data_IF_245926972034
#
_entry.id   IF_245926972034
#
_cell.length_a   1.000
_cell.length_b   1.000
_cell.length_c   1.000
_cell.angle_alpha   90.00
_cell.angle_beta   90.00
_cell.angle_gamma   90.00
#
_symmetry.space_group_name_H-M   'P 1'
#
loop_
_entity.id
_entity.type
_entity.pdbx_description
1 polymer ?
#
# COMPACT_ATOMS: atom_id res chain seq x y z
N UNK A 1 -58.26 -52.79 6.90
CA UNK A 1 -57.34 -53.88 6.90
C UNK A 1 -55.77 -53.33 7.06
N UNK A 2 -55.37 -52.83 8.71
CA UNK A 2 -54.36 -52.17 8.46
C UNK A 2 -53.17 -53.26 8.67
N UNK A 3 -52.08 -53.46 7.85
CA UNK A 3 -50.72 -54.10 8.02
C UNK A 3 -49.51 -53.36 8.92
N UNK A 4 -49.40 -53.25 10.11
CA UNK A 4 -48.42 -52.98 10.88
C UNK A 4 -46.94 -54.01 10.40
N UNK A 5 -46.00 -53.18 10.27
CA UNK A 5 -44.75 -53.90 9.93
C UNK A 5 -44.00 -53.52 10.83
N UNK A 6 -43.04 -54.09 11.86
CA UNK A 6 -42.57 -53.44 12.97
C UNK A 6 -41.45 -53.06 12.43
N UNK A 7 -40.71 -51.82 12.97
CA UNK A 7 -39.47 -51.00 12.76
C UNK A 7 -38.45 -52.16 13.76
N UNK A 8 -37.93 -52.82 12.65
CA UNK A 8 -36.28 -53.35 12.64
C UNK A 8 -35.41 -52.82 13.34
N UNK A 9 -35.02 -53.29 14.90
CA UNK A 9 -33.96 -53.30 16.18
C UNK A 9 -32.72 -53.61 15.88
N UNK A 10 -31.95 -52.79 14.93
CA UNK A 10 -30.46 -52.64 14.39
C UNK A 10 -30.21 -51.48 14.92
N UNK A 11 -29.68 -51.56 16.18
CA UNK A 11 -28.43 -50.59 16.56
C UNK A 11 -29.33 -49.01 16.56
N UNK A 12 -29.86 -48.61 18.06
CA UNK A 12 -29.63 -48.14 18.91
C UNK A 12 -28.14 -48.20 19.33
N UNK A 13 -27.32 -47.30 19.22
CA UNK A 13 -26.50 -46.59 20.22
C UNK A 13 -25.79 -45.73 19.38
N UNK A 14 -25.73 -44.42 19.22
CA UNK A 14 -25.31 -43.28 19.68
C UNK A 14 -25.56 -42.46 20.89
N UNK A 15 -25.21 -42.66 22.16
CA UNK A 15 -25.44 -42.20 23.00
C UNK A 15 -24.25 -41.18 23.40
N UNK A 16 -24.50 -39.59 23.62
CA UNK A 16 -24.01 -38.70 24.13
C UNK A 16 -22.54 -38.82 24.15
N UNK A 17 -22.05 -38.09 23.21
CA UNK A 17 -20.52 -37.30 23.72
C UNK A 17 -21.22 -35.79 22.82
N UNK A 18 -22.15 -35.52 23.89
CA UNK A 18 -22.03 -33.87 23.75
C UNK A 18 -20.74 -33.62 24.80
N UNK A 19 -19.38 -33.41 23.82
CA UNK A 19 -18.08 -32.86 24.34
C UNK A 19 -18.86 -31.28 24.32
N UNK A 20 -18.83 -30.32 25.53
CA UNK A 20 -18.47 -29.22 25.73
C UNK A 20 -17.24 -28.76 25.17
N UNK A 21 -18.03 -28.13 23.63
CA UNK A 21 -16.72 -27.22 23.19
C UNK A 21 -16.94 -25.82 24.11
N UNK A 22 -16.15 -25.35 24.63
CA UNK A 22 -16.09 -23.97 25.35
C UNK A 22 -16.34 -22.97 23.95
N UNK A 23 -16.98 -22.27 23.93
CA UNK A 23 -17.37 -21.54 22.91
C UNK A 23 -16.95 -20.33 24.04
N UNK A 24 -15.48 -19.82 23.38
CA UNK A 24 -14.50 -18.99 23.63
C UNK A 24 -15.47 -18.08 22.59
N UNK A 25 -16.38 -17.07 23.17
CA UNK A 25 -16.91 -16.20 22.68
C UNK A 25 -15.32 -15.08 22.11
N UNK A 26 -14.85 -15.47 21.07
CA UNK A 26 -13.79 -14.55 20.32
C UNK A 26 -14.60 -13.35 20.27
N UNK A 27 -13.85 -12.19 21.54
CA UNK A 27 -13.98 -10.26 21.79
C UNK A 27 -13.75 -9.98 20.41
N UNK A 28 -14.89 -9.69 19.58
CA UNK A 28 -14.46 -8.95 18.31
C UNK A 28 -13.83 -7.37 18.88
N UNK A 29 -12.77 -7.68 18.70
CA UNK A 29 -12.31 -6.08 19.00
C UNK A 29 -12.12 -5.68 17.95
N UNK A 30 -13.04 -4.18 18.38
CA UNK A 30 -13.09 -3.90 16.73
C UNK A 30 -11.99 -2.76 16.63
N UNK A 31 -11.55 -3.01 15.40
CA UNK A 31 -10.59 -2.32 15.34
C UNK A 31 -10.39 -0.84 15.28
N UNK A 32 -9.37 -0.51 16.00
CA UNK A 32 -8.83 0.54 16.30
C UNK A 32 -8.92 1.17 15.12
N UNK A 33 -9.54 2.95 15.62
CA UNK A 33 -8.90 3.34 14.18
C UNK A 33 -7.84 3.50 13.61
N UNK A 34 -7.19 3.85 12.27
CA UNK A 34 -5.99 3.64 12.07
C UNK A 34 -4.60 4.76 12.66
N UNK A 35 -4.12 4.79 13.19
CA UNK A 35 -2.76 5.72 13.80
C UNK A 35 -2.69 6.45 12.64
N UNK A 36 -2.11 8.03 12.97
CA UNK A 36 -1.77 8.88 11.93
C UNK A 36 -0.62 8.21 11.06
N UNK A 37 -0.09 7.70 11.49
CA UNK A 37 1.58 6.35 11.10
C UNK A 37 1.18 5.93 9.98
N UNK A 38 -0.26 4.87 10.34
CA UNK A 38 -0.68 4.04 9.30
C UNK A 38 -1.38 5.06 8.23
N UNK A 39 -2.27 5.77 8.33
CA UNK A 39 -2.74 6.74 7.41
C UNK A 39 -1.59 7.38 6.53
N UNK A 40 -0.42 7.63 6.97
CA UNK A 40 0.27 8.57 6.57
C UNK A 40 1.47 7.35 5.54
N UNK A 41 1.66 5.95 6.61
CA UNK A 41 1.89 5.09 5.45
C UNK A 41 1.08 4.50 3.91
N UNK A 42 -0.05 4.72 4.58
CA UNK A 42 -1.41 4.27 3.42
C UNK A 42 -1.40 5.22 1.85
N UNK A 43 -1.43 6.47 2.59
CA UNK A 43 -1.15 7.57 1.49
C UNK A 43 0.23 7.74 0.56
N UNK A 44 1.16 7.35 1.00
CA UNK A 44 2.34 7.31 1.12
C UNK A 44 2.46 5.80 0.14
N UNK A 45 1.86 4.75 0.18
CA UNK A 45 1.68 3.61 -0.86
C UNK A 45 1.26 4.23 -1.97
N UNK A 46 -0.05 4.71 -1.72
CA UNK A 46 -1.21 4.97 -3.22
C UNK A 46 -0.49 6.04 -3.75
N UNK A 47 0.34 7.13 -3.35
CA UNK A 47 0.70 8.14 -3.67
C UNK A 47 2.28 7.52 -4.91
N UNK A 48 3.18 6.42 -4.46
CA UNK A 48 4.13 6.21 -5.36
C UNK A 48 3.68 4.89 -6.13
N UNK A 49 2.83 3.99 -5.80
CA UNK A 49 2.46 2.90 -6.86
C UNK A 49 1.71 3.90 -8.01
N UNK A 50 0.96 4.81 -7.89
CA UNK A 50 0.10 5.50 -9.06
C UNK A 50 1.23 6.29 -9.74
N UNK A 51 1.84 6.97 -9.00
CA UNK A 51 3.35 7.83 -9.75
C UNK A 51 3.75 6.89 -10.69
N UNK A 52 4.38 5.52 -9.98
CA UNK A 52 5.04 4.13 -10.86
C UNK A 52 4.15 3.84 -11.98
N UNK A 53 3.01 3.24 -12.45
CA UNK A 53 2.25 2.88 -12.53
C UNK A 53 2.39 3.97 -13.76
N UNK A 54 1.96 4.78 -13.52
CA UNK A 54 1.62 5.81 -14.79
C UNK A 54 2.71 6.65 -15.04
N UNK A 55 3.63 7.27 -14.82
CA UNK A 55 4.75 7.97 -15.29
C UNK A 55 6.11 6.92 -15.63
N UNK A 56 6.11 5.80 -15.34
CA UNK A 56 6.92 5.16 -16.24
C UNK A 56 6.29 4.56 -17.55
N UNK A 57 5.23 4.48 -17.35
CA UNK A 57 4.87 3.94 -18.88
C UNK A 57 4.61 4.85 -19.15
N UNK A 58 4.08 5.93 -19.51
CA UNK A 58 4.19 7.24 -20.06
C UNK A 58 5.67 7.16 -20.41
N UNK A 59 6.54 7.81 -19.71
CA UNK A 59 8.43 7.38 -19.56
C UNK A 59 8.44 6.07 -20.93
N UNK A 60 8.05 5.41 -21.01
CA UNK A 60 8.29 3.88 -21.99
C UNK A 60 7.38 4.21 -23.16
N UNK A 61 6.77 5.16 -23.17
CA UNK A 61 6.02 5.58 -24.74
C UNK A 61 4.51 4.65 -24.22
N UNK A 62 4.09 3.70 -23.61
CA UNK A 62 2.91 3.67 -23.11
C UNK A 62 1.93 4.56 -22.43
N UNK A 63 0.60 3.66 -22.22
CA UNK A 63 -0.27 4.52 -21.13
C UNK A 63 -0.79 3.57 -20.05
N UNK A 64 -0.96 3.74 -18.62
CA UNK A 64 -1.90 3.12 -17.81
C UNK A 64 -3.06 4.19 -17.47
N UNK A 65 -4.39 3.15 -17.28
CA UNK A 65 -5.32 4.02 -16.29
C UNK A 65 -5.05 4.10 -14.64
N UNK A 66 -5.68 4.64 -14.31
CA UNK A 66 -5.93 4.87 -12.69
C UNK A 66 -6.85 3.79 -12.47
N UNK A 67 -7.88 3.24 -12.83
CA UNK A 67 -8.53 2.20 -12.71
C UNK A 67 -8.17 1.11 -13.12
N UNK A 68 -7.13 1.05 -13.55
CA UNK A 68 -6.31 -0.49 -14.01
C UNK A 68 -5.56 -0.41 -12.46
N UNK A 69 -4.90 0.95 -12.07
CA UNK A 69 -4.06 0.51 -10.83
C UNK A 69 -4.65 0.22 -9.32
N UNK A 70 -5.81 1.16 -9.73
CA UNK A 70 -7.03 0.99 -8.55
C UNK A 70 -7.32 -0.59 -8.19
N UNK A 71 -7.65 -1.72 -9.39
CA UNK A 71 -8.13 -2.98 -9.73
C UNK A 71 -7.55 -3.42 -9.48
N UNK A 72 -5.93 -2.95 -9.52
CA UNK A 72 -4.74 -4.64 -9.57
C UNK A 72 -4.14 -4.51 -8.27
N UNK A 73 -3.27 -3.54 -8.69
CA UNK A 73 -2.36 -2.65 -8.07
C UNK A 73 -2.48 -2.10 -6.18
N UNK A 74 -3.78 -1.62 -6.25
CA UNK A 74 -4.03 -0.98 -4.68
C UNK A 74 -5.13 -2.01 -3.95
N UNK A 75 -4.98 -3.29 -4.09
CA UNK A 75 -6.20 -4.19 -3.79
C UNK A 75 -5.17 -5.69 -3.48
N UNK A 76 -5.64 -5.93 -2.20
CA UNK A 76 -4.79 -7.34 -1.38
C UNK A 76 -3.51 -7.00 -0.51
N UNK A 77 -3.28 -5.71 -0.48
CA UNK A 77 -2.30 -5.17 0.81
C UNK A 77 -2.14 -5.96 1.38
N UNK A 78 -1.59 -5.01 2.45
CA UNK A 78 -1.19 -5.34 4.03
C UNK A 78 -2.72 -5.12 4.72
N UNK A 79 -3.31 -6.31 5.35
CA UNK A 79 -4.91 -5.37 5.79
C UNK A 79 -5.26 -4.66 6.44
N UNK A 80 -4.23 -4.11 7.41
CA UNK A 80 -4.10 -2.64 7.77
C UNK A 80 -4.32 -1.48 7.09
N UNK A 81 -3.67 -1.62 5.59
CA UNK A 81 -3.91 -0.53 4.65
C UNK A 81 -4.59 -0.34 3.88
N UNK A 82 -5.06 -2.15 3.25
CA UNK A 82 -5.87 -2.09 2.27
C UNK A 82 -7.25 -1.03 1.70
N UNK A 83 -8.14 -0.93 2.87
CA UNK A 83 -8.97 -0.02 3.35
C UNK A 83 -8.85 1.20 2.83
N UNK A 84 -8.11 1.71 3.26
CA UNK A 84 -7.37 3.32 3.63
C UNK A 84 -6.72 3.47 1.95
N UNK A 85 -5.89 2.54 1.27
CA UNK A 85 -5.28 2.87 -0.22
C UNK A 85 -6.69 3.09 -0.98
N UNK A 86 -7.22 2.13 -0.89
CA UNK A 86 -8.71 2.34 -1.82
C UNK A 86 -9.18 3.63 -1.23
N UNK A 87 -9.74 4.08 -0.33
CA UNK A 87 -10.57 5.25 -0.16
C UNK A 87 -9.74 6.23 -0.31
N UNK A 88 -8.60 6.95 -0.02
CA UNK A 88 -7.77 7.93 0.22
C UNK A 88 -7.83 8.30 -1.59
N UNK A 89 -8.08 9.99 -1.78
CA UNK A 89 -8.02 10.92 -2.38
C UNK A 89 -6.71 10.53 -3.31
N UNK A 90 -6.76 10.80 -4.49
CA UNK A 90 -5.34 10.99 -5.20
C UNK A 90 -5.49 12.57 -6.22
N UNK A 91 -4.57 12.99 -6.54
CA UNK A 91 -4.30 13.82 -7.17
C UNK A 91 -3.17 13.55 -8.24
N UNK A 92 -3.04 13.40 -9.79
CA UNK A 92 -2.07 13.53 -10.34
C UNK A 92 -1.53 14.53 -11.44
N UNK A 93 -0.34 15.06 -10.70
CA UNK A 93 -0.13 16.23 -11.83
C UNK A 93 1.01 15.72 -12.80
N UNK A 94 1.49 16.62 -13.52
CA UNK A 94 2.40 16.27 -14.70
C UNK A 94 3.58 15.52 -13.97
N UNK A 95 4.53 15.95 -12.80
CA UNK A 95 5.55 14.75 -12.39
C UNK A 95 5.19 14.69 -10.99
N UNK A 96 4.26 14.75 -10.75
CA UNK A 96 3.79 14.40 -9.17
C UNK A 96 2.45 13.33 -8.69
N UNK A 97 2.33 13.05 -8.07
CA UNK A 97 1.18 12.00 -7.12
C UNK A 97 1.23 12.66 -5.88
N UNK A 98 -0.13 13.74 -5.60
CA UNK A 98 -0.03 13.48 -4.14
C UNK A 98 -1.42 13.11 -3.01
N UNK A 99 -1.30 12.08 -2.48
CA UNK A 99 -2.56 12.06 -1.80
C UNK A 99 -2.65 12.55 -0.18
N UNK A 100 -3.94 12.90 -0.05
CA UNK A 100 -4.52 13.97 1.18
C UNK A 100 -4.98 12.90 2.00
N UNK A 101 -4.48 12.77 3.80
CA UNK A 101 -4.62 11.83 4.77
C UNK A 101 -4.75 12.19 5.57
N UNK A 102 -4.68 13.69 6.00
CA UNK A 102 -4.68 14.33 6.77
C UNK A 102 -5.41 15.80 6.67
N UNK A 103 -6.06 16.56 7.50
CA UNK A 103 -6.22 17.42 7.50
C UNK A 103 -4.94 18.86 7.73
N UNK A 104 -4.41 18.61 8.72
CA UNK A 104 -3.22 19.48 9.35
C UNK A 104 -1.98 18.85 8.73
N UNK A 105 -2.02 18.17 8.22
CA UNK A 105 -0.87 17.69 7.25
C UNK A 105 -0.39 17.73 5.82
N UNK A 106 0.40 18.08 5.32
CA UNK A 106 1.03 17.92 3.94
C UNK A 106 0.25 17.01 3.11
N UNK A 107 0.00 16.66 2.08
CA UNK A 107 -0.48 15.05 1.67
C UNK A 107 1.29 14.89 1.11
N UNK A 108 0.70 13.26 1.37
CA UNK A 108 2.17 11.81 0.83
C UNK A 108 2.19 12.45 -0.81
N UNK A 109 3.59 12.50 -1.09
CA UNK A 109 3.79 12.86 -2.56
C UNK A 109 4.80 12.23 -3.06
N UNK A 110 4.84 11.21 -4.57
CA UNK A 110 5.33 10.86 -4.74
C UNK A 110 6.07 12.02 -6.05
N UNK A 111 7.29 12.05 -6.42
CA UNK A 111 7.86 12.50 -7.52
C UNK A 111 8.22 11.96 -8.70
N UNK A 112 8.04 11.97 -9.78
CA UNK A 112 8.69 11.26 -11.14
C UNK A 112 10.13 12.04 -11.50
N UNK A 113 11.03 11.47 -11.65
CA UNK A 113 12.28 11.85 -12.75
C UNK A 113 12.66 11.30 -13.25
N UNK A 114 12.74 11.89 -14.83
CA UNK A 114 13.32 11.23 -16.14
C UNK A 114 14.82 10.35 -15.47
N UNK A 115 14.53 9.06 -16.17
CA UNK A 115 15.71 8.33 -16.14
C UNK A 115 15.56 7.58 -14.35
N UNK A 116 15.04 8.00 -13.78
CA UNK A 116 15.07 7.96 -12.38
C UNK A 116 13.91 7.17 -11.75
N UNK A 117 12.94 7.13 -12.15
CA UNK A 117 11.06 6.89 -12.21
C UNK A 117 10.65 7.40 -10.99
N UNK A 118 9.50 7.50 -10.36
CA UNK A 118 9.48 7.85 -9.09
C UNK A 118 10.26 7.32 -7.77
N UNK A 119 10.24 8.45 -6.96
CA UNK A 119 10.65 8.26 -5.54
C UNK A 119 9.59 9.16 -4.37
N UNK A 120 9.37 8.21 -3.41
CA UNK A 120 8.53 8.99 -2.74
C UNK A 120 9.09 10.16 -1.74
N UNK A 121 8.57 10.85 -1.50
CA UNK A 121 9.14 11.87 -0.59
C UNK A 121 8.83 11.87 0.99
N UNK A 122 9.37 12.12 2.24
CA UNK A 122 9.75 12.25 3.63
C UNK A 122 7.86 12.57 4.01
N UNK A 123 7.47 12.56 5.19
CA UNK A 123 6.10 12.74 5.41
C UNK A 123 6.32 14.40 6.02
N UNK A 124 5.63 15.18 5.30
CA UNK A 124 5.48 16.36 6.06
C UNK A 124 6.59 17.66 5.41
N UNK A 125 6.54 16.45 3.84
CA UNK A 125 7.11 17.38 2.80
C UNK A 125 6.35 18.26 2.27
N UNK A 126 6.83 19.93 1.88
CA UNK A 126 6.13 20.77 1.12
C UNK A 126 6.67 21.55 0.01
N UNK A 127 7.34 20.59 -0.76
CA UNK A 127 7.47 21.28 -2.18
C UNK A 127 8.99 21.98 -1.88
N UNK A 128 9.90 22.32 -1.23
CA UNK A 128 11.38 22.15 -0.79
C UNK A 128 12.27 21.32 -1.31
N UNK A 129 12.99 20.83 -2.13
CA UNK A 129 13.87 20.11 -2.13
C UNK A 129 14.69 20.01 -0.82
N UNK A 130 14.94 19.38 0.19
CA UNK A 130 15.89 19.25 1.08
C UNK A 130 17.52 19.29 0.38
N UNK A 131 17.49 19.75 -0.27
CA UNK A 131 19.47 19.73 -0.75
C UNK A 131 19.90 19.41 0.46
N UNK A 132 20.27 18.26 0.20
CA UNK A 132 21.13 17.29 0.96
C UNK A 132 23.17 18.32 0.74
N UNK A 133 23.25 19.03 1.41
CA UNK A 133 24.50 20.29 1.67
C UNK A 133 25.36 19.43 0.93
N UNK A 134 25.63 18.18 0.79
CA UNK A 134 26.70 17.53 0.10
C UNK A 134 27.18 17.24 -1.51
N UNK A 135 26.13 17.30 -2.19
CA UNK A 135 26.31 16.63 -3.51
C UNK A 135 27.53 18.12 -4.36
N UNK A 136 27.01 19.29 -4.16
CA UNK A 136 28.32 19.95 -4.82
C UNK A 136 30.15 19.36 -4.90
N UNK A 137 29.97 19.13 -3.66
CA UNK A 137 31.04 18.73 -3.42
C UNK A 137 32.32 17.41 -4.19
N UNK A 138 31.09 16.20 -4.39
CA UNK A 138 31.69 15.11 -5.01
C UNK A 138 31.75 15.53 -6.66
N UNK A 139 30.95 16.57 -7.53
CA UNK A 139 31.29 16.86 -8.39
C UNK A 139 32.84 17.58 -8.80
N UNK A 140 33.00 18.39 -8.07
CA UNK A 140 34.61 19.20 -7.83
C UNK A 140 35.26 18.91 -8.00
N UNK A 141 35.51 17.59 -6.78
CA UNK A 141 36.76 16.49 -6.80
C UNK A 141 36.49 15.14 -7.71
N UNK A 142 35.97 15.52 -8.63
CA UNK A 142 35.90 13.91 -9.75
C UNK A 142 36.83 14.65 -10.68
N UNK A 143 36.73 15.98 -11.34
CA UNK A 143 37.53 16.84 -11.54
C UNK A 143 39.28 16.26 -11.82
N UNK A 144 39.77 16.97 -10.37
CA UNK A 144 40.91 16.75 -9.62
C UNK A 144 41.51 15.28 -10.17
N UNK A 145 40.62 14.24 -10.07
CA UNK A 145 41.66 13.07 -10.30
C UNK A 145 41.83 12.66 -11.53
N UNK A 146 41.28 12.88 -12.69
CA UNK A 146 41.43 12.57 -14.02
C UNK A 146 42.43 13.11 -14.54
N UNK A 147 42.96 14.18 -14.28
CA UNK A 147 44.33 15.08 -14.76
C UNK A 147 45.77 14.38 -13.98
N UNK A 148 45.94 13.21 -14.52
CA UNK A 148 47.27 12.72 -14.41
C UNK A 148 48.42 13.35 -15.01
N UNK A 149 49.63 13.23 -14.75
CA UNK A 149 50.76 13.98 -15.12
C UNK A 149 50.87 14.07 -16.68
N UNK A 150 50.67 15.00 -17.50
CA UNK A 150 51.55 14.88 -19.12
C UNK A 150 52.57 14.17 -18.80
N UNK A 151 52.54 13.40 -20.44
CA UNK A 151 54.00 12.83 -20.69
C UNK A 151 54.30 13.26 -21.92
#
# INVERSE_FOLDING_TARGET
MWTGERPSMRTLIFAAALAAFPLTAQAQTTPAAPSPAVRAMAAGYKALTVCSALKTAEAAGGARALESVEANELVGVYPELDGLVRELPVEIGERRVSVAWDETMPPRVAEFSPGRGCAIQPVGWTGVPARCAGERSLRDGRTDRERGPAQ
#
